data_IF_357039854311
#
_entry.id   IF_357039854311
#
_cell.length_a   1.000
_cell.length_b   1.000
_cell.length_c   1.000
_cell.angle_alpha   90.00
_cell.angle_beta   90.00
_cell.angle_gamma   90.00
#
_symmetry.space_group_name_H-M   'P 1'
#
loop_
_entity.id
_entity.type
_entity.pdbx_description
1 polymer ?
#
# COMPACT_ATOMS: atom_id res chain seq x y z
N UNK A 1 -21.21 -39.21 -45.29
CA UNK A 1 -19.45 -39.05 -44.76
C UNK A 1 -18.82 -37.99 -44.45
N UNK A 2 -18.77 -37.68 -42.61
CA UNK A 2 -18.46 -36.53 -42.51
C UNK A 2 -16.95 -35.68 -42.64
N UNK A 3 -16.79 -34.91 -43.02
CA UNK A 3 -15.29 -34.15 -43.03
C UNK A 3 -15.25 -33.39 -41.80
N UNK A 4 -14.41 -33.59 -41.12
CA UNK A 4 -13.95 -32.91 -40.16
C UNK A 4 -13.08 -31.96 -40.62
N UNK A 5 -13.97 -30.76 -39.96
CA UNK A 5 -12.87 -29.30 -40.07
C UNK A 5 -11.54 -28.99 -39.56
N UNK A 6 -10.53 -29.14 -40.36
CA UNK A 6 -9.18 -28.99 -39.56
C UNK A 6 -9.15 -27.40 -39.25
N UNK A 7 -10.17 -26.95 -38.33
CA UNK A 7 -9.40 -25.80 -37.31
C UNK A 7 -8.54 -25.51 -37.16
N UNK A 8 -7.29 -24.61 -37.98
CA UNK A 8 -6.05 -24.72 -37.74
C UNK A 8 -6.26 -23.64 -35.90
N UNK A 9 -6.15 -24.68 -35.01
CA UNK A 9 -5.70 -24.13 -33.80
C UNK A 9 -4.78 -22.86 -33.78
N UNK A 10 -5.44 -21.34 -33.65
CA UNK A 10 -4.62 -19.97 -33.55
C UNK A 10 -4.04 -20.24 -32.60
N UNK A 11 -3.49 -21.08 -31.92
CA UNK A 11 -2.45 -21.14 -30.61
C UNK A 11 -1.12 -21.20 -30.94
N UNK A 12 -0.64 -19.84 -32.11
CA UNK A 12 0.38 -19.83 -32.27
C UNK A 12 1.04 -18.66 -31.28
N UNK A 13 1.53 -19.19 -30.08
CA UNK A 13 2.25 -19.04 -29.01
C UNK A 13 2.91 -17.53 -29.66
N UNK A 14 3.14 -16.09 -29.28
CA UNK A 14 3.43 -14.99 -29.67
C UNK A 14 4.92 -15.52 -28.89
N UNK A 15 5.71 -15.74 -29.58
CA UNK A 15 7.35 -15.96 -30.12
C UNK A 15 7.80 -14.71 -30.48
N UNK A 16 8.48 -13.92 -30.08
CA UNK A 16 9.48 -12.76 -30.52
C UNK A 16 8.38 -11.44 -31.06
N UNK A 17 7.43 -11.10 -29.93
CA UNK A 17 8.00 -9.03 -30.80
C UNK A 17 7.45 -9.22 -28.91
N UNK A 18 8.87 -8.36 -28.79
CA UNK A 18 9.10 -7.13 -27.94
C UNK A 18 7.84 -5.90 -28.23
N UNK A 19 7.09 -6.08 -28.01
CA UNK A 19 5.49 -4.99 -28.70
C UNK A 19 5.81 -3.73 -27.87
N UNK A 20 6.55 -3.50 -28.26
CA UNK A 20 5.95 -1.94 -27.65
C UNK A 20 4.97 -1.26 -27.73
N UNK A 21 4.36 -1.49 -26.95
CA UNK A 21 2.90 -1.13 -26.97
C UNK A 21 3.62 0.22 -25.48
N UNK A 22 2.89 1.51 -26.17
CA UNK A 22 3.29 2.19 -24.52
C UNK A 22 2.72 2.11 -23.96
N UNK A 23 2.54 0.74 -22.86
CA UNK A 23 2.41 0.56 -22.10
C UNK A 23 2.81 0.04 -21.02
N UNK A 24 2.82 0.39 -19.60
CA UNK A 24 4.28 0.31 -18.69
C UNK A 24 3.82 -0.92 -18.63
N UNK A 25 5.26 -1.93 -17.93
CA UNK A 25 5.74 -2.82 -17.84
C UNK A 25 4.89 -2.89 -16.50
N UNK A 26 4.48 -4.75 -16.06
CA UNK A 26 3.62 -4.79 -14.86
C UNK A 26 4.22 -4.59 -13.93
N UNK A 27 5.70 -4.32 -14.01
CA UNK A 27 6.83 -4.28 -12.52
C UNK A 27 6.34 -2.20 -12.62
N UNK A 28 6.80 -1.84 -13.25
CA UNK A 28 6.04 -0.37 -13.35
C UNK A 28 4.27 -0.01 -12.81
N UNK A 29 3.56 -1.24 -13.56
CA UNK A 29 1.95 -1.12 -12.73
C UNK A 29 2.12 -1.13 -11.08
N UNK A 30 2.77 -2.54 -10.93
CA UNK A 30 2.61 -2.54 -9.27
C UNK A 30 3.77 -1.58 -8.68
N UNK A 31 4.69 -0.93 -8.83
CA UNK A 31 5.13 0.28 -8.36
C UNK A 31 4.44 1.38 -8.30
N UNK A 32 3.47 1.57 -9.06
CA UNK A 32 2.47 2.44 -8.80
C UNK A 32 1.31 2.76 -7.93
N UNK A 33 0.83 1.51 -8.29
CA UNK A 33 -0.06 0.69 -7.41
C UNK A 33 0.77 0.70 -5.88
N UNK A 34 1.96 0.23 -5.72
CA UNK A 34 1.97 0.43 -3.95
C UNK A 34 2.56 1.73 -3.52
N UNK A 35 3.38 2.72 -4.76
CA UNK A 35 3.10 4.12 -3.88
C UNK A 35 2.15 4.75 -4.02
N UNK A 36 1.10 4.57 -4.53
CA UNK A 36 -0.61 4.83 -4.18
C UNK A 36 -0.99 4.36 -2.70
N UNK A 37 -0.71 3.22 -2.37
CA UNK A 37 -1.49 2.30 -1.18
C UNK A 37 0.03 2.93 0.27
N UNK A 38 1.43 3.20 -0.46
CA UNK A 38 1.72 3.58 0.68
C UNK A 38 1.14 5.47 1.00
N UNK A 39 1.42 5.95 0.07
CA UNK A 39 0.55 7.33 0.41
C UNK A 39 -0.25 7.81 1.10
N UNK A 40 -1.58 6.84 0.60
CA UNK A 40 -2.91 6.64 1.39
C UNK A 40 -2.45 6.48 2.51
N UNK A 41 -1.48 5.41 3.14
CA UNK A 41 -1.40 4.93 4.61
C UNK A 41 -0.35 5.75 5.21
N UNK A 42 0.41 6.74 4.20
CA UNK A 42 1.06 7.80 5.25
C UNK A 42 -0.16 9.06 5.45
N UNK A 43 -0.82 9.37 4.56
CA UNK A 43 -1.55 10.28 5.04
C UNK A 43 -2.81 10.04 6.49
N UNK A 44 -3.57 8.33 6.42
CA UNK A 44 -3.72 7.77 7.80
C UNK A 44 -2.77 8.32 8.74
N UNK A 45 -2.14 7.99 8.64
CA UNK A 45 -0.94 7.75 9.70
C UNK A 45 -0.43 9.57 10.26
N UNK A 46 -0.18 10.77 9.31
CA UNK A 46 -0.02 11.69 9.35
C UNK A 46 -2.03 12.39 10.28
N UNK A 47 -2.63 12.15 9.92
CA UNK A 47 -3.99 12.25 10.51
C UNK A 47 -3.78 11.62 11.75
N UNK A 48 -3.71 10.28 12.31
CA UNK A 48 -3.49 9.93 13.48
C UNK A 48 -2.77 11.02 14.23
N UNK A 49 -1.16 11.39 13.30
CA UNK A 49 -0.35 11.82 14.53
C UNK A 49 -1.03 12.98 14.63
N UNK A 50 -1.25 13.78 14.28
CA UNK A 50 -2.08 15.01 14.45
C UNK A 50 -3.14 15.23 15.57
N UNK A 51 -3.77 13.83 15.88
CA UNK A 51 -4.92 13.62 16.77
C UNK A 51 -4.59 12.82 17.91
N UNK A 52 -3.54 12.13 17.76
CA UNK A 52 -2.67 11.46 19.12
C UNK A 52 -1.36 11.60 18.93
N UNK A 53 -0.57 12.25 19.22
CA UNK A 53 0.95 12.12 18.78
C UNK A 53 1.32 10.88 19.12
N UNK A 54 2.58 10.59 18.71
CA UNK A 54 3.45 9.18 19.11
C UNK A 54 4.70 9.13 18.80
N UNK A 55 6.00 8.71 19.39
CA UNK A 55 7.03 8.78 18.51
C UNK A 55 6.85 7.43 17.88
N UNK A 56 6.28 6.57 17.84
CA UNK A 56 6.50 5.29 17.06
C UNK A 56 5.33 5.72 15.63
N UNK A 57 4.28 6.76 16.01
CA UNK A 57 3.71 7.10 14.41
C UNK A 57 4.10 8.38 13.19
N UNK A 58 5.18 8.48 14.76
CA UNK A 58 6.20 10.07 13.82
C UNK A 58 7.35 9.32 12.79
N UNK A 59 8.18 8.13 13.83
CA UNK A 59 9.07 7.22 13.07
C UNK A 59 8.47 6.48 11.54
N UNK A 60 7.33 5.79 12.00
CA UNK A 60 6.29 5.31 10.99
C UNK A 60 6.22 6.76 9.53
N UNK A 61 5.96 7.36 9.70
CA UNK A 61 5.72 8.78 9.11
C UNK A 61 6.94 8.55 7.90
N UNK A 62 7.79 8.98 9.03
CA UNK A 62 8.93 9.17 7.84
C UNK A 62 9.56 7.46 7.19
N UNK A 63 9.47 6.83 7.70
CA UNK A 63 9.71 5.25 6.82
C UNK A 63 8.65 5.16 5.83
N UNK A 64 8.09 5.90 5.76
CA UNK A 64 6.67 5.67 4.63
C UNK A 64 7.05 6.65 3.63
N UNK A 65 7.55 7.97 3.91
CA UNK A 65 7.72 8.88 3.06
C UNK A 65 8.92 8.76 2.53
N UNK A 66 10.05 7.84 2.78
CA UNK A 66 10.65 7.51 2.60
C UNK A 66 10.50 6.37 1.35
N UNK A 67 9.61 5.38 1.65
CA UNK A 67 9.71 3.92 0.60
C UNK A 67 9.05 5.13 -0.35
N UNK A 68 7.83 5.73 -0.24
CA UNK A 68 7.12 6.60 -1.32
C UNK A 68 7.71 7.55 -2.45
N UNK A 69 8.66 8.27 -1.99
CA UNK A 69 9.93 8.57 -2.45
C UNK A 69 10.52 8.03 -3.47
N UNK A 70 11.28 6.54 -3.00
CA UNK A 70 11.95 5.86 -4.18
C UNK A 70 11.08 5.19 -5.04
N UNK A 71 9.36 5.08 -4.65
CA UNK A 71 8.83 4.44 -5.70
C UNK A 71 8.69 5.46 -6.61
N UNK A 72 8.34 6.17 -6.03
CA UNK A 72 8.44 8.00 -6.83
C UNK A 72 9.32 8.68 -7.97
N UNK A 73 10.71 7.68 -8.23
CA UNK A 73 11.81 8.31 -8.94
C UNK A 73 12.67 9.43 -7.54
N UNK A 74 12.25 9.51 -6.47
CA UNK A 74 12.84 10.87 -5.81
C UNK A 74 11.90 12.02 -5.54
N UNK A 75 10.63 11.71 -5.91
CA UNK A 75 9.38 12.60 -5.52
C UNK A 75 9.09 12.84 -4.47
N UNK A 76 9.08 13.45 -3.30
CA UNK A 76 8.68 13.62 -1.69
C UNK A 76 7.08 13.35 -2.49
N UNK A 77 6.43 12.93 -1.46
CA UNK A 77 4.97 12.54 -1.30
C UNK A 77 4.37 14.78 -0.59
N UNK A 78 3.18 15.01 -1.08
CA UNK A 78 2.92 16.29 -0.89
C UNK A 78 2.05 15.84 0.08
N UNK A 79 2.86 16.17 1.80
CA UNK A 79 1.74 15.71 2.66
C UNK A 79 0.76 17.03 3.06
N UNK A 80 -0.20 16.99 2.91
CA UNK A 80 -1.43 17.87 3.34
C UNK A 80 -1.62 18.08 4.90
N UNK A 81 -1.20 18.84 6.16
CA UNK A 81 -1.31 18.87 6.70
C UNK A 81 -3.30 19.06 7.02
N UNK A 82 -3.89 18.10 7.84
CA UNK A 82 -5.10 17.47 7.59
C UNK A 82 -6.17 18.90 8.98
N UNK A 83 -6.26 20.45 8.34
CA UNK A 83 -7.22 20.60 8.35
C UNK A 83 -8.58 20.06 9.29
N UNK A 84 -8.56 20.12 10.98
CA UNK A 84 -9.75 19.31 11.13
C UNK A 84 -11.22 19.53 10.65
N UNK A 85 -11.66 18.45 9.77
CA UNK A 85 -12.89 18.41 9.65
C UNK A 85 -13.74 18.34 10.15
N UNK A 86 -14.91 18.58 9.82
CA UNK A 86 -16.34 19.22 11.05
C UNK A 86 -16.88 17.58 11.77
N UNK A 87 -16.29 16.79 11.13
CA UNK A 87 -16.20 15.16 12.10
C UNK A 87 -15.20 14.89 12.80
N UNK A 88 -15.39 15.05 14.24
CA UNK A 88 -13.79 14.74 14.69
C UNK A 88 -13.84 12.73 14.21
N UNK A 89 -12.61 12.90 13.49
CA UNK A 89 -11.72 11.38 13.25
C UNK A 89 -11.80 10.34 14.71
N UNK A 90 -12.63 9.28 14.31
CA UNK A 90 -12.31 8.38 15.97
C UNK A 90 -11.31 7.93 15.41
N UNK A 91 -10.56 8.23 16.30
CA UNK A 91 -8.60 7.27 16.42
C UNK A 91 -8.74 5.51 16.23
N UNK A 92 -9.74 5.03 16.78
CA UNK A 92 -10.16 3.61 16.20
C UNK A 92 -10.56 3.34 14.54
N UNK A 93 -11.38 4.37 14.06
CA UNK A 93 -11.76 4.30 12.93
C UNK A 93 -10.56 4.25 11.80
N UNK A 94 -9.69 5.39 12.25
CA UNK A 94 -8.20 5.69 11.34
C UNK A 94 -7.23 4.46 11.30
N UNK A 95 -7.04 3.73 12.96
CA UNK A 95 -6.21 2.58 13.04
C UNK A 95 -6.71 1.73 12.02
N UNK A 96 -8.03 0.86 12.47
CA UNK A 96 -8.94 0.07 11.23
C UNK A 96 -8.39 0.50 9.64
N UNK A 97 -8.40 1.34 9.39
CA UNK A 97 -8.36 2.56 7.65
C UNK A 97 -7.25 1.78 7.48
N UNK A 98 -6.19 2.58 8.63
CA UNK A 98 -4.65 2.33 8.48
C UNK A 98 -4.37 0.57 7.96
N UNK A 99 -4.65 0.41 9.11
CA UNK A 99 -4.84 -1.58 8.97
C UNK A 99 -4.91 -2.25 7.45
N UNK A 100 -6.15 -2.12 7.00
CA UNK A 100 -6.62 -2.14 5.92
C UNK A 100 -5.50 -1.93 4.47
N UNK A 101 -5.20 -0.64 4.81
CA UNK A 101 -4.51 0.43 3.77
C UNK A 101 -2.80 -0.67 3.59
N UNK A 102 -2.32 -1.02 5.28
CA UNK A 102 -1.21 -1.31 5.09
C UNK A 102 -1.59 -3.21 4.65
N UNK A 103 -1.73 -3.63 4.77
CA UNK A 103 -2.69 -5.09 4.37
C UNK A 103 -2.78 -4.70 2.71
N UNK A 104 -3.47 -3.99 2.06
CA UNK A 104 -3.42 -4.04 0.21
C UNK A 104 -1.76 -3.93 0.15
N UNK A 105 -1.29 -2.68 0.58
CA UNK A 105 0.36 -2.73 0.57
C UNK A 105 1.12 -3.99 0.70
N UNK A 106 0.39 -4.45 1.39
CA UNK A 106 1.46 -6.10 1.74
C UNK A 106 1.39 -7.15 0.35
N UNK A 107 0.15 -6.77 0.19
CA UNK A 107 -0.28 -8.26 -0.96
C UNK A 107 0.54 -7.51 -2.02
N UNK A 108 1.03 -6.41 -2.29
CA UNK A 108 1.15 -5.47 -3.70
C UNK A 108 2.79 -5.83 -3.39
N UNK A 109 3.76 -5.36 -2.50
CA UNK A 109 5.09 -5.27 -2.06
C UNK A 109 5.18 -7.53 -1.94
N UNK A 110 4.83 -7.98 -1.69
CA UNK A 110 4.64 -8.95 -1.80
C UNK A 110 4.99 -9.98 -3.03
N UNK A 111 3.75 -9.46 -4.19
CA UNK A 111 3.57 -9.60 -5.39
C UNK A 111 4.65 -8.85 -6.11
N UNK A 112 5.66 -8.16 -6.02
CA UNK A 112 7.42 -7.32 -6.58
C UNK A 112 8.12 -8.13 -6.28
N UNK A 113 7.87 -8.73 -5.09
CA UNK A 113 9.06 -9.51 -4.08
C UNK A 113 9.80 -8.22 -3.43
N UNK A 114 9.03 -6.74 -3.33
CA UNK A 114 9.88 -5.77 -2.52
C UNK A 114 9.84 -6.18 -0.67
N UNK A 115 10.80 -6.97 -0.42
CA UNK A 115 10.52 -7.62 0.75
C UNK A 115 10.78 -6.41 2.14
N UNK A 116 11.14 -5.19 1.79
CA UNK A 116 11.38 -4.10 2.71
C UNK A 116 10.27 -3.40 2.70
N UNK A 117 9.30 -3.28 1.29
CA UNK A 117 8.23 -2.64 2.14
C UNK A 117 7.38 -3.58 2.51
N UNK A 118 7.29 -5.00 2.16
CA UNK A 118 6.47 -6.21 2.66
C UNK A 118 6.75 -6.22 4.34
N UNK A 119 8.23 -6.21 5.35
CA UNK A 119 8.24 -6.23 6.22
C UNK A 119 7.59 -4.56 7.02
N UNK A 120 8.00 -3.52 6.49
CA UNK A 120 7.21 -2.14 6.83
C UNK A 120 5.90 -2.16 7.23
N UNK A 121 5.00 -2.83 5.90
CA UNK A 121 3.70 -2.79 6.17
C UNK A 121 3.16 -4.13 7.09
N UNK A 122 4.01 -5.32 7.15
CA UNK A 122 3.18 -6.18 8.28
C UNK A 122 3.73 -5.30 9.55
N UNK A 123 4.87 -4.81 10.14
CA UNK A 123 4.84 -4.09 11.12
C UNK A 123 3.97 -2.56 11.41
N UNK A 124 3.55 -2.45 10.48
CA UNK A 124 2.00 -1.54 10.51
C UNK A 124 1.05 -1.77 10.61
N UNK A 125 0.93 -3.15 10.24
CA UNK A 125 -0.53 -3.45 10.45
C UNK A 125 -0.66 -4.22 11.89
N UNK A 126 0.84 -4.65 12.13
CA UNK A 126 0.68 -5.08 14.09
C UNK A 126 0.23 -4.00 14.71
N UNK A 127 1.33 -2.83 14.60
CA UNK A 127 1.00 -1.49 15.52
C UNK A 127 -0.03 -1.30 15.32
N UNK A 128 -0.92 -1.06 14.55
CA UNK A 128 -2.81 -0.56 14.27
C UNK A 128 -3.47 -1.34 14.87
N UNK A 129 -3.04 -2.94 14.61
CA UNK A 129 -4.29 -3.83 15.83
C UNK A 129 -3.93 -4.09 17.20
N UNK A 130 -2.48 -3.53 17.07
CA UNK A 130 -2.27 -3.39 18.79
C UNK A 130 -2.88 -1.89 19.20
N UNK A 131 -3.06 -1.04 18.86
CA UNK A 131 -3.68 0.08 18.88
C UNK A 131 -5.17 0.25 18.59
N UNK A 132 -5.82 -1.13 18.82
CA UNK A 132 -7.43 -1.35 18.50
C UNK A 132 -7.54 -2.47 19.67
N UNK A 133 -6.55 -3.39 20.13
CA UNK A 133 -6.80 -3.93 21.53
C UNK A 133 -7.21 -2.96 22.58
N UNK A 134 -8.54 -3.46 23.21
CA UNK A 134 -8.52 -2.82 24.50
C UNK A 134 -7.66 -2.59 25.52
N UNK A 135 -6.63 -1.57 25.59
CA UNK A 135 -5.89 -2.01 26.82
C UNK A 135 -6.34 -2.31 28.32
N UNK A 136 -5.84 -3.63 28.55
CA UNK A 136 -6.81 -3.91 29.87
C UNK A 136 -6.43 -2.90 30.93
N UNK A 137 -7.63 -2.32 31.55
CA UNK A 137 -7.44 -1.40 32.58
C UNK A 137 -6.31 -2.29 33.74
N UNK A 138 -5.37 -1.94 34.09
CA UNK A 138 -4.87 -2.44 35.26
C UNK A 138 -5.11 -1.94 36.35
N UNK A 139 -6.26 -3.05 36.64
CA UNK A 139 -7.03 -2.89 38.39
C UNK A 139 -5.65 -3.00 39.56
N UNK A 140 -5.24 -1.81 40.19
CA UNK A 140 -4.49 -1.52 41.03
C UNK A 140 -5.06 -0.69 42.13
#
# INVERSE_FOLDING_TARGET
MYEPIRSKSVHSTMAGTTTDFPGRSRDDELDIQLAGHLAALLAVTDELRALAPDTGLDAAAERLAEQVTRLRGGQAPVRLQVAATRQEPRPAALHRRAHTLAARALVVAASRADTAVAILTAERMDAHSAALEPRPLASR
#
